data_IF_692942410492
#
_entry.id   IF_692942410492
#
_cell.length_a   1.000
_cell.length_b   1.000
_cell.length_c   1.000
_cell.angle_alpha   90.00
_cell.angle_beta   90.00
_cell.angle_gamma   90.00
#
_symmetry.space_group_name_H-M   'P 1'
#
loop_
_entity.id
_entity.type
_entity.pdbx_description
1 polymer ?
#
# COMPACT_ATOMS: atom_id res chain seq x y z
N UNK A 1 -18.98 -37.76 -60.27
CA UNK A 1 -19.99 -37.03 -59.34
C UNK A 1 -19.33 -36.38 -58.11
N UNK A 2 -18.85 -35.03 -58.34
CA UNK A 2 -17.56 -34.57 -57.43
C UNK A 2 -18.29 -33.12 -57.71
N UNK A 3 -18.15 -32.76 -55.85
CA UNK A 3 -17.57 -31.10 -55.96
C UNK A 3 -18.25 -31.02 -54.24
N UNK A 4 -17.22 -31.52 -53.43
CA UNK A 4 -16.42 -29.92 -52.39
C UNK A 4 -16.72 -29.94 -51.11
N UNK A 5 -16.11 -30.39 -49.81
CA UNK A 5 -16.47 -29.68 -48.64
C UNK A 5 -15.49 -28.77 -48.29
N UNK A 6 -14.75 -28.44 -49.23
CA UNK A 6 -13.24 -27.43 -48.85
C UNK A 6 -13.75 -26.04 -48.50
N UNK A 7 -14.53 -25.41 -49.69
CA UNK A 7 -15.14 -24.33 -49.52
C UNK A 7 -15.58 -23.22 -48.13
N UNK A 8 -16.35 -24.14 -47.23
CA UNK A 8 -17.09 -23.66 -46.07
C UNK A 8 -15.38 -23.69 -45.01
N UNK A 9 -14.63 -24.42 -44.87
CA UNK A 9 -13.51 -24.36 -44.09
C UNK A 9 -12.55 -23.46 -44.34
N UNK A 10 -11.87 -22.49 -45.18
CA UNK A 10 -11.19 -21.79 -46.06
C UNK A 10 -12.64 -20.71 -45.43
N UNK A 11 -13.76 -19.93 -45.54
CA UNK A 11 -14.50 -19.08 -45.22
C UNK A 11 -14.27 -18.46 -44.17
N UNK A 12 -14.74 -19.67 -42.88
CA UNK A 12 -14.90 -20.35 -41.59
C UNK A 12 -13.37 -19.53 -41.01
N UNK A 13 -12.27 -19.96 -41.32
CA UNK A 13 -10.97 -19.70 -40.75
C UNK A 13 -10.45 -18.03 -41.31
N UNK A 14 -11.19 -17.56 -42.62
CA UNK A 14 -11.55 -16.31 -43.00
C UNK A 14 -11.56 -15.44 -41.97
N UNK A 15 -13.31 -15.81 -41.51
CA UNK A 15 -14.03 -15.05 -40.90
C UNK A 15 -13.28 -14.66 -39.26
N UNK A 16 -12.34 -16.15 -38.71
CA UNK A 16 -11.79 -16.30 -37.50
C UNK A 16 -10.92 -15.07 -37.67
N UNK A 17 -9.87 -14.59 -38.56
CA UNK A 17 -9.01 -14.06 -38.65
C UNK A 17 -8.99 -12.35 -38.85
N UNK A 18 -10.55 -12.15 -39.42
CA UNK A 18 -10.79 -10.62 -39.94
C UNK A 18 -11.60 -9.99 -38.70
N UNK A 19 -12.35 -11.05 -38.06
CA UNK A 19 -12.96 -10.05 -36.49
C UNK A 19 -11.99 -9.81 -35.93
N UNK A 20 -10.81 -10.41 -35.50
CA UNK A 20 -9.93 -9.46 -34.59
C UNK A 20 -9.57 -8.35 -34.69
N UNK A 21 -9.18 -8.38 -36.59
CA UNK A 21 -8.44 -6.80 -37.16
C UNK A 21 -9.72 -5.67 -36.93
N UNK A 22 -10.87 -6.11 -37.45
CA UNK A 22 -11.85 -4.81 -37.31
C UNK A 22 -12.27 -4.72 -35.64
N UNK A 23 -11.87 -5.50 -34.62
CA UNK A 23 -12.23 -5.14 -33.09
C UNK A 23 -11.32 -4.44 -32.62
N UNK A 24 -9.74 -4.56 -33.01
CA UNK A 24 -8.68 -3.52 -32.70
C UNK A 24 -9.06 -2.63 -32.96
N UNK A 25 -9.41 -1.76 -33.79
CA UNK A 25 -9.58 -0.42 -34.43
C UNK A 25 -10.65 0.23 -33.78
N UNK A 26 -11.92 -0.35 -32.94
CA UNK A 26 -12.78 0.46 -32.36
C UNK A 26 -12.35 1.13 -30.86
N UNK A 27 -11.19 0.07 -30.30
CA UNK A 27 -10.58 0.82 -29.30
C UNK A 27 -9.62 1.81 -28.93
N UNK A 28 -8.97 2.17 -30.19
CA UNK A 28 -8.01 3.33 -29.66
C UNK A 28 -8.71 5.01 -30.10
N UNK A 29 -10.00 4.96 -29.97
CA UNK A 29 -9.92 6.52 -29.95
C UNK A 29 -11.22 6.77 -28.42
N UNK A 30 -10.43 6.16 -27.18
CA UNK A 30 -10.38 7.20 -26.07
C UNK A 30 -9.83 8.25 -26.05
N UNK A 31 -10.13 9.30 -26.52
CA UNK A 31 -9.44 10.93 -26.81
C UNK A 31 -8.88 10.99 -25.17
N UNK A 32 -8.23 10.39 -24.50
CA UNK A 32 -7.03 11.15 -23.03
C UNK A 32 -6.00 11.51 -23.76
N UNK A 33 -6.42 13.12 -24.30
CA UNK A 33 -5.61 13.69 -24.22
C UNK A 33 -5.29 14.45 -23.33
N UNK A 34 -4.56 13.15 -22.60
CA UNK A 34 -3.22 13.65 -21.29
C UNK A 34 -2.28 14.27 -22.07
N UNK A 35 -2.34 15.55 -22.25
CA UNK A 35 -1.63 16.17 -22.92
C UNK A 35 0.12 16.17 -21.66
N UNK A 36 0.80 15.39 -21.80
CA UNK A 36 1.94 15.48 -21.30
C UNK A 36 2.57 16.81 -21.17
N UNK A 37 2.11 17.71 -20.20
CA UNK A 37 2.98 18.65 -19.49
C UNK A 37 3.86 18.12 -18.26
N UNK A 38 5.01 18.37 -19.30
CA UNK A 38 6.73 17.68 -18.64
C UNK A 38 6.31 19.25 -17.58
N UNK A 39 6.27 18.90 -16.08
CA UNK A 39 6.08 19.82 -15.27
C UNK A 39 7.56 19.99 -14.96
N UNK A 40 7.83 21.39 -15.71
CA UNK A 40 9.73 22.25 -15.24
C UNK A 40 9.60 22.54 -13.86
N UNK A 41 10.77 21.61 -13.40
CA UNK A 41 10.81 21.84 -12.16
C UNK A 41 10.96 23.58 -11.58
N UNK A 42 10.47 23.56 -10.77
CA UNK A 42 10.28 24.83 -10.18
C UNK A 42 10.98 25.35 -9.39
N UNK A 43 11.74 26.30 -9.10
CA UNK A 43 13.18 26.58 -8.08
C UNK A 43 12.39 27.19 -7.00
N UNK A 44 12.42 27.00 -5.90
CA UNK A 44 11.59 27.79 -4.63
C UNK A 44 12.64 28.59 -3.82
N UNK A 45 12.34 29.87 -3.44
CA UNK A 45 13.34 30.84 -2.67
C UNK A 45 13.22 30.20 -1.13
N UNK A 46 13.95 30.47 -0.27
CA UNK A 46 14.17 29.95 0.95
C UNK A 46 12.50 30.08 1.77
N UNK A 47 12.06 31.31 2.38
CA UNK A 47 10.53 31.62 2.32
C UNK A 47 9.54 30.95 1.76
N UNK A 48 9.29 30.70 0.07
CA UNK A 48 8.35 29.81 -0.46
C UNK A 48 8.82 27.92 -0.09
N UNK A 49 9.96 28.00 0.27
CA UNK A 49 10.36 26.73 0.50
C UNK A 49 9.64 25.68 2.03
N UNK A 50 9.76 27.13 2.94
CA UNK A 50 9.00 26.69 4.58
C UNK A 50 8.02 26.60 4.04
N UNK A 51 6.93 27.00 3.74
CA UNK A 51 5.31 27.27 3.76
C UNK A 51 4.79 25.95 3.12
N UNK A 52 5.39 24.84 2.92
CA UNK A 52 4.81 23.55 3.02
C UNK A 52 4.88 23.01 4.81
N UNK A 53 6.24 23.30 5.07
CA UNK A 53 6.44 22.82 6.29
C UNK A 53 5.69 23.47 7.36
N UNK A 54 5.45 24.19 7.54
CA UNK A 54 4.48 25.58 7.68
C UNK A 54 2.66 25.11 8.23
N UNK A 55 2.15 24.49 7.27
CA UNK A 55 1.44 24.19 6.81
C UNK A 55 1.11 22.43 7.16
N UNK A 56 2.04 21.54 7.08
CA UNK A 56 1.83 20.04 7.54
C UNK A 56 2.33 20.07 8.45
N UNK A 57 2.17 20.72 9.73
CA UNK A 57 1.60 20.20 10.97
C UNK A 57 1.83 18.47 11.79
N UNK A 58 2.73 18.42 12.42
CA UNK A 58 2.03 17.22 13.06
C UNK A 58 0.52 16.94 13.81
N UNK A 59 -0.25 16.43 13.02
CA UNK A 59 -1.99 16.51 13.17
C UNK A 59 -1.97 15.18 13.47
N UNK A 60 -3.72 14.92 12.95
CA UNK A 60 -4.33 13.66 13.12
C UNK A 60 -3.49 12.33 12.61
N UNK A 61 -3.13 11.31 13.35
CA UNK A 61 -2.74 9.99 12.94
C UNK A 61 -2.89 9.53 12.05
N UNK A 62 -2.38 9.13 10.70
CA UNK A 62 -1.95 8.59 9.63
C UNK A 62 -2.17 7.33 9.36
N UNK A 63 -3.13 7.27 8.12
CA UNK A 63 -3.15 5.42 7.72
C UNK A 63 -1.43 5.04 7.22
N UNK A 64 -0.87 3.89 7.90
CA UNK A 64 0.13 3.34 7.05
C UNK A 64 -0.12 1.54 6.69
N UNK A 65 0.10 1.28 5.39
CA UNK A 65 0.21 0.20 4.99
C UNK A 65 1.20 -0.87 5.41
N UNK A 66 0.91 -1.68 5.78
CA UNK A 66 2.34 -2.41 5.92
C UNK A 66 2.15 -4.12 5.91
N UNK A 67 3.42 -4.69 5.39
CA UNK A 67 3.46 -6.04 4.47
C UNK A 67 3.08 -6.76 6.06
N UNK A 68 2.07 -7.69 6.25
CA UNK A 68 1.58 -8.52 7.08
C UNK A 68 3.14 -9.16 7.44
N UNK A 69 2.89 -10.14 6.75
CA UNK A 69 4.57 -11.17 6.27
C UNK A 69 5.81 -10.68 7.15
N UNK A 70 6.12 -9.24 6.52
CA UNK A 70 7.20 -8.64 7.16
C UNK A 70 7.61 -8.45 8.68
N UNK A 71 5.77 -7.86 9.14
CA UNK A 71 5.54 -7.76 10.18
C UNK A 71 5.60 -8.69 11.34
N UNK A 72 5.49 -10.31 10.91
CA UNK A 72 4.96 -10.94 11.71
C UNK A 72 6.65 -11.67 11.84
N UNK A 73 7.73 -11.32 11.34
CA UNK A 73 8.77 -11.67 11.12
C UNK A 73 9.31 -12.14 12.68
N UNK A 74 9.23 -11.20 13.48
CA UNK A 74 9.17 -10.64 14.67
C UNK A 74 8.65 -11.90 16.05
N UNK A 75 7.60 -12.02 15.11
CA UNK A 75 6.33 -12.87 15.90
C UNK A 75 5.95 -13.99 15.84
N UNK A 76 6.51 -15.15 14.41
CA UNK A 76 6.42 -16.46 14.31
C UNK A 76 7.69 -17.13 14.11
N UNK A 77 7.47 -18.62 14.23
CA UNK A 77 8.19 -19.31 14.31
C UNK A 77 8.68 -19.51 12.44
N UNK A 78 9.66 -19.97 12.02
CA UNK A 78 10.16 -20.24 11.04
C UNK A 78 9.58 -21.32 9.57
N UNK A 79 8.51 -21.83 10.35
CA UNK A 79 7.74 -23.07 9.89
C UNK A 79 5.99 -22.37 9.79
N UNK A 80 5.97 -21.06 10.06
CA UNK A 80 4.21 -20.97 9.92
C UNK A 80 5.21 -19.59 8.86
N UNK A 81 4.04 -19.33 7.71
CA UNK A 81 3.72 -18.17 7.51
C UNK A 81 2.43 -17.10 6.71
N UNK A 82 2.48 -16.06 7.30
CA UNK A 82 1.15 -15.42 6.68
C UNK A 82 0.77 -15.60 5.51
N UNK A 83 -0.40 -16.46 5.14
CA UNK A 83 -1.12 -16.43 3.72
C UNK A 83 -2.09 -15.36 3.74
N UNK A 84 -2.89 -14.46 4.68
CA UNK A 84 -3.82 -13.54 4.29
C UNK A 84 -3.96 -12.69 5.39
N UNK A 85 -4.34 -11.36 5.19
CA UNK A 85 -4.58 -11.13 4.57
C UNK A 85 -2.90 -10.51 3.84
N UNK A 86 -2.56 -9.74 3.07
CA UNK A 86 -1.26 -9.58 2.91
C UNK A 86 -0.38 -8.60 2.97
N UNK A 87 -1.30 -7.43 3.72
CA UNK A 87 -1.54 -6.01 4.06
C UNK A 87 -2.36 -5.81 5.34
N UNK A 88 -1.90 -5.02 5.89
CA UNK A 88 -2.80 -4.21 7.45
C UNK A 88 -2.84 -2.85 7.05
N UNK A 89 -3.49 -2.36 7.48
CA UNK A 89 -3.24 -0.80 7.90
C UNK A 89 -3.65 -0.58 8.96
N UNK A 90 -2.41 0.70 9.70
CA UNK A 90 -2.36 1.01 10.88
C UNK A 90 -2.17 2.70 11.17
N UNK A 91 -2.81 3.17 12.05
CA UNK A 91 -3.34 4.72 12.39
C UNK A 91 -1.60 4.80 12.88
N UNK A 92 -1.08 5.75 12.42
CA UNK A 92 0.38 6.13 13.02
C UNK A 92 0.71 7.66 13.44
N UNK A 93 1.60 7.85 14.14
CA UNK A 93 2.12 9.06 14.18
C UNK A 93 3.65 9.05 13.69
N UNK A 94 4.27 9.68 12.89
CA UNK A 94 5.69 9.23 12.50
C UNK A 94 6.07 10.74 11.88
N UNK A 95 7.19 10.71 11.18
CA UNK A 95 7.41 11.58 10.69
C UNK A 95 6.66 12.30 9.60
N UNK A 96 5.95 11.23 8.83
CA UNK A 96 5.39 11.27 7.75
C UNK A 96 3.46 11.71 8.38
N UNK A 97 3.16 11.90 9.81
CA UNK A 97 2.12 12.53 9.89
C UNK A 97 1.99 14.11 10.54
N UNK A 98 3.20 14.43 10.34
CA UNK A 98 3.48 15.85 9.71
C UNK A 98 4.82 16.55 11.14
N UNK A 99 5.06 17.85 10.60
CA UNK A 99 6.31 18.49 10.80
C UNK A 99 6.44 19.08 12.36
N UNK A 100 7.30 19.06 12.89
CA UNK A 100 7.53 19.78 14.55
C UNK A 100 8.26 21.21 13.90
N UNK A 101 8.02 22.18 14.78
CA UNK A 101 8.56 23.81 14.70
C UNK A 101 10.24 23.31 15.18
N UNK A 102 10.67 22.28 15.75
CA UNK A 102 12.14 22.05 15.93
C UNK A 102 12.85 21.08 15.92
N UNK A 103 13.94 20.81 15.58
CA UNK A 103 14.72 19.83 14.45
C UNK A 103 15.04 18.67 16.05
N UNK A 104 14.83 18.94 17.07
CA UNK A 104 15.13 17.76 18.18
C UNK A 104 13.75 17.30 18.88
N UNK A 105 12.65 17.69 17.86
CA UNK A 105 11.15 17.22 17.90
C UNK A 105 10.63 16.24 16.85
N UNK A 106 9.51 15.17 16.86
CA UNK A 106 9.38 14.45 16.09
C UNK A 106 7.67 14.23 16.07
N UNK A 107 6.46 13.84 15.53
CA UNK A 107 5.41 13.97 15.77
C UNK A 107 5.56 12.72 16.28
N UNK A 108 4.86 12.03 17.44
CA UNK A 108 4.94 11.02 17.88
C UNK A 108 3.58 10.79 19.13
N UNK A 109 3.40 9.08 18.75
CA UNK A 109 1.88 9.29 19.84
C UNK A 109 2.48 9.59 20.88
N UNK A 110 0.42 10.51 21.56
CA UNK A 110 0.14 10.06 22.50
C UNK A 110 -0.08 8.42 23.16
N UNK A 111 0.91 8.27 24.65
CA UNK A 111 0.83 7.60 25.41
C UNK A 111 -0.50 6.94 25.60
N UNK A 112 -0.98 7.86 25.68
CA UNK A 112 -2.73 7.63 26.60
C UNK A 112 -3.28 7.10 25.76
N UNK A 113 -3.27 7.58 24.37
CA UNK A 113 -4.20 8.12 23.36
C UNK A 113 -3.84 6.38 22.23
N UNK A 114 -3.18 5.48 22.78
CA UNK A 114 -2.67 4.21 22.25
C UNK A 114 -3.62 3.07 22.58
N UNK A 115 -3.85 2.31 21.50
CA UNK A 115 -5.39 1.36 21.44
C UNK A 115 -4.92 0.23 20.75
N UNK A 116 -5.56 -0.84 20.79
CA UNK A 116 -4.83 -1.84 19.29
C UNK A 116 -6.56 -2.41 18.99
N UNK A 117 -6.28 -2.99 17.45
CA UNK A 117 -7.34 -3.06 17.04
C UNK A 117 -7.16 -4.91 16.91
N UNK A 118 -8.14 -5.83 16.80
CA UNK A 118 -7.66 -7.23 16.84
C UNK A 118 -8.20 -7.93 15.43
N UNK A 119 -7.33 -8.76 14.36
CA UNK A 119 -7.72 -8.46 12.93
C UNK A 119 -7.85 -10.51 13.39
N UNK A 120 -8.10 -10.87 12.87
CA UNK A 120 -8.18 -12.07 12.15
C UNK A 120 -7.69 -12.08 10.83
N UNK A 121 -6.34 -13.12 11.11
CA UNK A 121 -5.45 -13.72 10.05
C UNK A 121 -5.00 -15.02 9.46
N UNK A 122 -5.11 -15.47 8.32
CA UNK A 122 -4.68 -16.73 7.90
C UNK A 122 -3.04 -17.04 7.89
N UNK A 123 -2.52 -17.90 8.80
CA UNK A 123 -1.40 -18.49 8.84
C UNK A 123 -1.43 -20.20 7.75
N UNK A 124 -0.54 -20.06 6.96
CA UNK A 124 -0.12 -21.60 6.46
C UNK A 124 0.82 -21.78 7.28
N UNK A 125 0.69 -23.46 7.36
CA UNK A 125 1.66 -24.19 8.02
C UNK A 125 2.95 -24.71 6.58
N UNK A 126 3.94 -24.31 6.30
CA UNK A 126 5.16 -24.72 5.48
C UNK A 126 5.33 -26.31 5.50
N UNK A 127 5.13 -26.95 7.15
CA UNK A 127 5.17 -28.72 6.84
C UNK A 127 4.23 -28.98 6.36
N UNK A 128 3.02 -28.72 6.77
CA UNK A 128 1.67 -29.58 6.69
C UNK A 128 0.88 -29.12 5.52
N UNK A 129 1.42 -27.85 5.06
CA UNK A 129 0.34 -26.73 3.91
C UNK A 129 -0.90 -26.29 4.33
N UNK A 130 -0.92 -26.85 5.41
CA UNK A 130 -2.50 -26.76 6.47
C UNK A 130 -2.74 -25.04 6.58
N UNK A 131 -4.03 -24.17 6.63
CA UNK A 131 -4.28 -23.18 6.54
C UNK A 131 -4.81 -22.85 8.33
N UNK A 132 -4.63 -22.39 8.95
CA UNK A 132 -5.84 -22.20 10.12
C UNK A 132 -5.94 -20.00 10.36
N UNK A 133 -6.63 -20.09 10.54
CA UNK A 133 -7.03 -18.83 11.00
C UNK A 133 -6.72 -18.26 12.52
N UNK A 134 -6.17 -17.05 12.92
CA UNK A 134 -5.54 -16.60 14.07
C UNK A 134 -6.02 -15.17 13.97
N UNK A 135 -5.97 -14.41 15.47
CA UNK A 135 -6.35 -13.27 15.94
C UNK A 135 -5.02 -13.19 16.28
N UNK A 136 -4.69 -11.71 15.53
CA UNK A 136 -3.58 -10.99 16.21
C UNK A 136 -4.24 -9.82 16.57
N UNK A 137 -3.40 -9.00 17.43
CA UNK A 137 -3.56 -7.77 17.93
C UNK A 137 -2.68 -6.51 17.71
N UNK A 138 -3.25 -5.46 16.84
CA UNK A 138 -2.40 -5.00 16.41
C UNK A 138 -1.65 -3.19 16.92
N UNK A 139 -1.08 -2.44 17.23
CA UNK A 139 -1.27 -1.34 17.84
C UNK A 139 -1.21 -0.54 16.91
N UNK A 140 -2.46 0.88 17.85
CA UNK A 140 -2.88 1.74 16.89
C UNK A 140 -2.70 3.35 17.79
N UNK A 141 -2.23 4.25 16.98
CA UNK A 141 -2.37 5.90 17.74
C UNK A 141 -3.89 6.32 17.67
N UNK A 142 -4.14 7.00 18.43
CA UNK A 142 -5.46 7.34 18.28
C UNK A 142 -5.37 9.52 18.48
N UNK A 143 -3.97 9.87 18.70
CA UNK A 143 -3.34 11.16 19.02
C UNK A 143 -1.97 11.09 18.90
N UNK A 144 -1.26 12.29 17.99
CA UNK A 144 -0.20 12.76 17.90
C UNK A 144 0.33 14.15 18.55
N UNK A 145 1.65 13.82 18.90
CA UNK A 145 1.91 15.20 19.31
C UNK A 145 3.45 15.68 19.53
N UNK A 146 3.94 16.96 19.11
CA UNK A 146 5.44 16.99 18.91
C UNK A 146 6.11 16.95 20.32
N UNK A 147 7.23 15.66 20.39
CA UNK A 147 7.85 15.71 21.94
C UNK A 147 9.43 15.27 21.22
N UNK A 148 9.94 15.89 22.10
CA UNK A 148 11.55 15.68 22.19
C UNK A 148 11.95 13.83 21.80
N UNK A 149 12.40 13.85 20.71
CA UNK A 149 12.62 12.10 20.37
C UNK A 149 14.49 12.30 20.21
N UNK A 150 14.63 10.84 20.68
CA UNK A 150 16.01 10.33 20.20
C UNK A 150 16.47 10.59 18.99
N UNK A 151 17.68 10.67 18.34
CA UNK A 151 18.19 10.46 16.90
C UNK A 151 17.40 9.26 16.38
N UNK A 152 17.73 8.15 17.01
CA UNK A 152 17.47 6.53 16.75
C UNK A 152 16.24 6.29 17.07
N UNK A 153 14.88 7.63 17.43
CA UNK A 153 14.03 6.55 17.66
C UNK A 153 12.73 8.05 16.15
N UNK A 154 13.41 8.64 15.64
CA UNK A 154 13.31 9.25 14.72
C UNK A 154 12.86 8.35 13.62
N UNK A 155 13.48 6.72 13.51
CA UNK A 155 13.08 6.36 12.50
C UNK A 155 11.84 5.70 12.73
N UNK A 156 11.02 5.24 12.13
CA UNK A 156 9.62 4.42 11.56
C UNK A 156 9.28 3.72 12.22
N UNK A 157 8.62 3.59 13.56
CA UNK A 157 8.06 2.65 14.41
C UNK A 157 7.02 1.87 13.38
N UNK A 158 7.81 0.27 12.87
CA UNK A 158 6.59 -0.60 13.12
C UNK A 158 5.80 -0.71 14.11
N UNK A 159 4.45 -0.82 14.48
CA UNK A 159 3.28 -0.74 15.52
C UNK A 159 3.86 -2.33 15.75
N UNK A 160 3.52 -2.66 17.21
CA UNK A 160 3.55 -3.83 17.79
C UNK A 160 2.56 -4.47 17.54
N UNK A 161 2.86 -6.13 17.72
CA UNK A 161 1.83 -6.89 17.43
C UNK A 161 2.08 -7.89 18.21
N UNK A 162 0.91 -8.98 18.20
CA UNK A 162 0.98 -9.95 19.48
C UNK A 162 -0.04 -10.96 18.78
N UNK A 163 0.16 -12.43 18.81
CA UNK A 163 -0.76 -13.17 18.66
C UNK A 163 -1.63 -13.79 19.33
N UNK A 164 -2.66 -13.72 19.57
CA UNK A 164 -4.03 -14.23 20.81
C UNK A 164 -4.32 -15.30 20.77
#
# INVERSE_FOLDING_TARGET
MLIQPIKYDFCLRLFILITPILSNTAQSMATNNKSHHHRTPKRLNFSRSLEPSENFLCGEPQSRSYNLRDLMQTVHTNSEIVNFPLYIVSKRCDVHSGCCKSFNMSCTPVESAIYHDEIEIEIESLQTNRTRKQWIRIEQHGECICAVTNSDQRNYSTPNIEML
#
